data_IF_566813143383
#
_entry.id   IF_566813143383
#
_cell.length_a   1.000
_cell.length_b   1.000
_cell.length_c   1.000
_cell.angle_alpha   90.00
_cell.angle_beta   90.00
_cell.angle_gamma   90.00
#
_symmetry.space_group_name_H-M   'P 1'
#
loop_
_entity.id
_entity.type
_entity.pdbx_description
1 polymer ?
#
# COMPACT_ATOMS: atom_id res chain seq x y z
N UNK A 1 34.31 -29.39 -63.94
CA UNK A 1 33.19 -29.20 -62.81
C UNK A 1 33.17 -28.39 -61.80
N UNK A 2 32.43 -27.36 -62.58
CA UNK A 2 32.56 -26.10 -62.19
C UNK A 2 30.97 -26.05 -61.56
N UNK A 3 30.59 -25.85 -60.12
CA UNK A 3 29.42 -25.35 -59.94
C UNK A 3 29.19 -24.18 -58.90
N UNK A 4 28.81 -23.61 -59.62
CA UNK A 4 28.51 -21.47 -59.21
C UNK A 4 27.90 -21.69 -57.82
N UNK A 5 28.32 -20.33 -57.58
CA UNK A 5 27.32 -19.67 -56.30
C UNK A 5 26.38 -19.20 -56.85
N UNK A 6 25.43 -19.89 -55.33
CA UNK A 6 23.75 -18.99 -55.80
C UNK A 6 23.98 -17.59 -55.34
N UNK A 7 23.34 -16.66 -55.59
CA UNK A 7 23.01 -15.26 -55.41
C UNK A 7 21.83 -15.17 -55.25
N UNK A 8 21.01 -15.76 -53.86
CA UNK A 8 19.72 -15.29 -53.35
C UNK A 8 19.61 -13.64 -52.99
N UNK A 9 19.31 -12.69 -54.06
CA UNK A 9 19.11 -11.75 -53.97
C UNK A 9 17.25 -11.56 -53.59
N UNK A 10 16.70 -11.39 -52.90
CA UNK A 10 15.72 -11.24 -52.16
C UNK A 10 14.92 -9.74 -52.05
N UNK A 11 13.73 -9.01 -53.41
CA UNK A 11 13.35 -7.64 -52.87
C UNK A 11 13.13 -7.01 -51.75
N UNK A 12 13.66 -6.08 -51.41
CA UNK A 12 12.85 -4.92 -50.53
C UNK A 12 11.03 -4.26 -51.13
N UNK A 13 10.40 -4.59 -49.98
CA UNK A 13 8.92 -3.99 -50.05
C UNK A 13 8.92 -2.86 -50.09
N UNK A 14 8.38 -2.02 -50.74
CA UNK A 14 7.98 -0.36 -50.78
C UNK A 14 7.46 0.06 -49.07
N UNK A 15 7.98 0.89 -48.64
CA UNK A 15 7.02 1.12 -47.16
C UNK A 15 6.23 2.51 -47.34
N UNK A 16 5.20 1.92 -47.41
CA UNK A 16 3.57 3.16 -47.59
C UNK A 16 4.83 4.61 -46.69
N UNK A 17 4.55 5.52 -47.53
CA UNK A 17 4.48 7.06 -46.39
C UNK A 17 2.90 7.01 -45.83
N UNK A 18 2.43 7.07 -44.92
CA UNK A 18 1.51 7.56 -44.22
C UNK A 18 1.75 9.42 -43.90
N UNK A 19 0.80 9.80 -44.44
CA UNK A 19 0.50 11.12 -44.36
C UNK A 19 1.07 11.78 -42.74
N UNK A 20 1.40 13.32 -43.07
CA UNK A 20 1.82 13.80 -41.49
C UNK A 20 0.28 14.58 -41.36
N UNK A 21 0.02 14.07 -40.20
CA UNK A 21 -0.99 14.78 -39.04
C UNK A 21 -0.23 16.28 -38.70
N UNK A 22 -1.30 17.30 -38.49
CA UNK A 22 -0.72 18.56 -38.16
C UNK A 22 -0.99 17.90 -36.27
N UNK A 23 0.52 18.23 -35.69
CA UNK A 23 0.41 18.24 -34.33
C UNK A 23 -0.69 19.57 -33.42
N UNK A 24 -1.39 18.66 -32.86
CA UNK A 24 -2.01 19.77 -31.87
C UNK A 24 -1.14 20.05 -30.92
N UNK A 25 -1.02 21.49 -30.92
CA UNK A 25 -0.01 21.85 -29.89
C UNK A 25 -1.00 21.49 -28.60
N UNK A 26 -0.11 20.64 -27.74
CA UNK A 26 -0.63 20.20 -26.20
C UNK A 26 0.06 21.41 -25.15
N UNK A 27 -1.27 21.78 -24.75
CA UNK A 27 -0.91 22.64 -23.45
C UNK A 27 -0.66 22.12 -22.45
N UNK A 28 0.76 23.37 -22.01
CA UNK A 28 1.65 22.44 -20.57
C UNK A 28 0.34 22.38 -20.00
N UNK A 29 0.47 21.18 -19.10
CA UNK A 29 -0.59 20.84 -17.56
C UNK A 29 0.55 21.83 -17.21
N UNK A 30 -0.17 22.55 -15.93
CA UNK A 30 0.22 23.33 -14.63
C UNK A 30 1.37 22.10 -14.18
N UNK A 31 2.64 22.73 -13.62
CA UNK A 31 3.42 21.84 -12.88
C UNK A 31 2.67 21.72 -11.59
N UNK A 32 2.82 20.07 -11.20
CA UNK A 32 1.90 19.79 -10.12
C UNK A 32 2.41 20.91 -8.72
N UNK A 33 1.34 21.38 -8.28
CA UNK A 33 1.69 21.83 -7.05
C UNK A 33 2.16 20.95 -5.92
N UNK A 34 3.61 20.74 -4.87
CA UNK A 34 3.25 20.25 -3.80
C UNK A 34 2.58 20.53 -2.74
N UNK A 35 1.88 19.54 -2.34
CA UNK A 35 0.94 19.55 -1.40
C UNK A 35 1.62 20.19 0.49
N UNK A 36 0.96 20.49 0.37
CA UNK A 36 1.86 20.82 2.16
C UNK A 36 1.57 19.67 3.36
N UNK A 37 2.51 19.72 4.31
CA UNK A 37 2.05 18.96 5.10
C UNK A 37 0.49 18.62 5.97
N UNK A 38 0.25 19.72 5.86
CA UNK A 38 -1.51 19.85 6.35
C UNK A 38 -2.25 19.71 5.33
N UNK A 39 -2.14 19.70 4.23
CA UNK A 39 -3.10 19.19 2.64
C UNK A 39 -2.62 17.26 3.07
N UNK A 40 -1.91 17.04 3.22
CA UNK A 40 -1.62 15.53 3.18
C UNK A 40 -2.16 14.65 4.42
N UNK A 41 -2.29 15.73 5.49
CA UNK A 41 -2.69 14.82 6.82
C UNK A 41 -4.04 15.44 7.21
N UNK A 42 -4.45 16.83 5.97
CA UNK A 42 -6.10 16.42 5.93
C UNK A 42 -7.29 14.85 5.73
N UNK A 43 -8.12 14.27 6.27
CA UNK A 43 -8.61 13.39 6.47
C UNK A 43 -9.38 13.29 5.00
N UNK A 44 -9.84 12.77 4.57
CA UNK A 44 -10.84 12.52 3.06
C UNK A 44 -11.87 12.76 3.51
N UNK A 45 -12.30 14.11 2.96
CA UNK A 45 -13.90 14.23 2.85
C UNK A 45 -14.32 13.44 2.37
N UNK A 46 -14.72 12.13 3.05
CA UNK A 46 -16.35 11.22 2.22
C UNK A 46 -17.59 11.94 2.13
N UNK A 47 -17.48 11.94 0.61
CA UNK A 47 -19.33 11.87 0.35
C UNK A 47 -19.83 10.63 -0.17
N UNK A 48 -19.14 9.56 0.81
CA UNK A 48 -19.79 8.07 1.06
C UNK A 48 -20.73 8.05 2.39
N UNK A 49 -22.05 9.06 2.21
CA UNK A 49 -23.12 8.60 2.96
C UNK A 49 -23.49 7.21 2.49
N UNK A 50 -23.75 6.32 3.64
CA UNK A 50 -24.62 4.99 3.65
C UNK A 50 -23.54 3.77 4.47
N UNK A 51 -23.29 4.10 5.32
CA UNK A 51 -23.57 2.51 6.11
C UNK A 51 -23.58 2.63 7.83
N UNK A 52 -24.44 2.23 8.27
CA UNK A 52 -24.89 2.56 9.91
C UNK A 52 -24.00 2.32 10.24
N UNK A 53 -23.66 3.13 11.62
CA UNK A 53 -22.64 2.34 12.43
C UNK A 53 -23.44 3.84 13.77
N UNK A 54 -24.18 3.20 15.20
CA UNK A 54 -24.82 3.82 15.48
C UNK A 54 -24.01 4.25 16.68
N UNK A 55 -24.15 5.53 16.53
CA UNK A 55 -23.27 6.66 17.54
C UNK A 55 -24.61 6.27 19.01
N UNK A 56 -23.47 5.64 19.82
CA UNK A 56 -24.12 5.95 21.04
C UNK A 56 -24.07 7.45 21.76
N UNK A 57 -24.74 8.24 21.36
CA UNK A 57 -24.25 10.19 21.87
C UNK A 57 -25.05 9.65 23.04
N UNK A 58 -24.61 10.40 23.99
CA UNK A 58 -25.51 10.51 25.42
C UNK A 58 -26.37 11.09 25.07
N UNK A 59 -27.50 10.45 25.42
CA UNK A 59 -29.00 11.32 25.36
C UNK A 59 -28.97 12.15 27.16
N UNK A 60 -28.99 13.28 26.71
CA UNK A 60 -28.89 14.77 28.07
C UNK A 60 -30.01 15.13 27.97
N UNK A 61 -30.84 14.49 28.74
CA UNK A 61 -32.02 14.65 28.64
C UNK A 61 -32.79 15.84 29.57
N UNK A 62 -33.07 16.80 28.94
CA UNK A 62 -34.04 17.91 29.38
C UNK A 62 -35.22 17.48 29.48
N UNK A 63 -35.53 17.37 30.71
CA UNK A 63 -36.70 17.23 30.76
C UNK A 63 -37.65 18.71 31.96
N UNK A 64 -38.78 18.86 30.34
CA UNK A 64 -39.74 20.07 31.01
C UNK A 64 -40.33 19.19 31.85
N UNK A 65 -41.32 19.66 32.64
CA UNK A 65 -42.12 19.38 33.79
C UNK A 65 -43.14 19.65 33.20
N UNK A 66 -44.18 18.59 32.69
CA UNK A 66 -45.43 18.06 32.19
C UNK A 66 -46.25 17.18 33.33
N UNK A 67 -46.78 18.07 34.47
CA UNK A 67 -47.85 17.53 35.06
C UNK A 67 -48.84 16.70 34.23
N UNK A 68 -49.00 15.43 34.92
CA UNK A 68 -50.15 14.26 34.57
C UNK A 68 -50.00 13.43 35.62
N UNK A 69 -51.15 13.89 36.28
CA UNK A 69 -52.36 13.61 37.48
C UNK A 69 -52.39 11.79 37.09
N UNK A 70 -52.48 11.28 38.86
CA UNK A 70 -53.37 9.89 39.16
C UNK A 70 -52.50 8.82 38.07
N UNK A 71 -52.45 7.86 39.31
CA UNK A 71 -52.34 6.14 39.17
C UNK A 71 -51.12 5.56 39.80
N UNK A 72 -50.43 6.01 40.84
CA UNK A 72 -49.53 5.37 41.59
C UNK A 72 -49.33 4.03 41.36
N UNK A 73 -49.40 3.22 40.71
CA UNK A 73 -48.80 1.77 41.03
C UNK A 73 -47.79 1.56 41.34
N UNK A 74 -47.55 1.57 43.16
CA UNK A 74 -46.41 0.97 43.91
C UNK A 74 -46.11 -0.73 43.44
N UNK A 75 -44.92 -0.93 41.95
CA UNK A 75 -44.52 -1.86 41.90
C UNK A 75 -43.65 -2.54 40.76
N UNK A 76 -43.16 -1.41 40.20
CA UNK A 76 -42.18 -2.06 38.91
C UNK A 76 -41.00 -2.52 39.53
N UNK A 77 -40.63 -3.67 40.17
CA UNK A 77 -39.61 -4.26 40.09
C UNK A 77 -38.78 -4.43 38.71
N UNK A 78 -37.90 -3.92 38.70
CA UNK A 78 -37.09 -3.72 37.52
C UNK A 78 -36.88 -5.07 36.79
N UNK A 79 -37.59 -5.70 36.08
CA UNK A 79 -37.59 -6.86 35.08
C UNK A 79 -35.88 -7.14 34.92
N UNK A 80 -34.96 -7.73 35.24
CA UNK A 80 -34.12 -8.47 34.39
C UNK A 80 -34.84 -9.46 33.61
N UNK A 81 -33.93 -9.10 32.29
CA UNK A 81 -34.38 -9.99 31.26
C UNK A 81 -33.81 -11.55 31.48
N UNK A 82 -34.70 -12.52 31.42
CA UNK A 82 -34.64 -13.85 32.06
C UNK A 82 -33.06 -14.36 31.45
N UNK A 83 -32.48 -14.16 30.74
CA UNK A 83 -31.17 -14.30 30.50
C UNK A 83 -29.32 -13.65 31.30
N UNK A 84 -30.54 -12.38 31.37
CA UNK A 84 -29.08 -11.71 32.68
C UNK A 84 -29.01 -12.70 34.10
N UNK A 85 -28.86 -13.83 33.96
CA UNK A 85 -28.30 -14.66 34.90
C UNK A 85 -27.12 -14.21 35.26
N UNK A 86 -26.74 -14.75 37.39
CA UNK A 86 -25.02 -13.73 37.53
C UNK A 86 -24.26 -14.60 36.58
N UNK A 87 -24.01 -15.70 36.35
CA UNK A 87 -23.02 -16.58 35.03
C UNK A 87 -22.98 -16.31 33.81
N UNK A 88 -24.39 -15.57 33.10
CA UNK A 88 -24.30 -15.20 31.93
C UNK A 88 -23.75 -13.58 32.08
N UNK A 89 -23.47 -13.05 33.22
CA UNK A 89 -23.53 -11.70 33.56
C UNK A 89 -22.10 -12.03 33.31
N UNK A 90 -20.98 -13.04 34.42
CA UNK A 90 -19.81 -13.23 34.69
C UNK A 90 -18.90 -13.64 33.49
N UNK A 91 -19.57 -14.63 32.24
CA UNK A 91 -19.39 -14.81 31.10
C UNK A 91 -19.13 -14.18 30.80
N UNK A 92 -20.21 -12.46 30.13
CA UNK A 92 -20.04 -11.52 29.49
C UNK A 92 -18.93 -10.05 29.80
N UNK A 93 -18.56 -10.49 31.08
CA UNK A 93 -17.27 -9.77 31.75
C UNK A 93 -16.45 -10.53 30.90
N UNK A 94 -16.24 -11.43 31.43
CA UNK A 94 -14.58 -12.40 30.95
C UNK A 94 -14.75 -12.19 29.84
N UNK A 95 -15.71 -12.24 28.80
CA UNK A 95 -15.17 -12.56 27.40
C UNK A 95 -14.66 -10.84 26.75
N UNK A 96 -15.67 -9.59 27.61
CA UNK A 96 -15.13 -8.22 27.45
C UNK A 96 -13.68 -7.74 28.31
N UNK A 97 -12.96 -8.87 29.48
CA UNK A 97 -12.09 -8.27 29.79
C UNK A 97 -11.02 -9.21 28.63
N UNK A 98 -10.78 -10.11 28.26
CA UNK A 98 -10.71 -10.91 27.09
C UNK A 98 -10.26 -10.24 25.97
N UNK A 99 -11.50 -9.89 24.90
CA UNK A 99 -11.65 -8.75 24.27
C UNK A 99 -10.63 -7.36 24.60
N UNK A 100 -10.93 -7.23 25.32
CA UNK A 100 -9.91 -5.68 25.54
C UNK A 100 -8.25 -5.97 25.99
N UNK A 101 -8.10 -7.25 26.41
CA UNK A 101 -6.33 -7.43 26.38
C UNK A 101 -5.98 -8.21 24.93
N UNK A 102 -6.86 -8.45 24.29
CA UNK A 102 -6.40 -8.99 22.60
C UNK A 102 -6.24 -7.32 22.57
N UNK A 103 -7.13 -6.25 22.02
CA UNK A 103 -7.37 -5.25 21.98
C UNK A 103 -6.18 -4.40 22.33
N UNK A 104 -6.05 -4.83 23.26
CA UNK A 104 -4.35 -3.83 23.87
C UNK A 104 -3.55 -4.39 23.48
N UNK A 105 -3.36 -5.63 23.38
CA UNK A 105 -1.91 -6.49 22.62
C UNK A 105 -1.78 -6.01 21.28
N UNK A 106 -2.54 -5.75 20.32
CA UNK A 106 -2.25 -5.09 19.14
C UNK A 106 -2.42 -3.81 18.67
N UNK A 107 -2.65 -3.07 20.10
CA UNK A 107 -3.19 -1.50 19.75
C UNK A 107 -1.88 -0.69 20.35
N UNK A 108 -1.16 -1.82 21.05
CA UNK A 108 0.47 -1.00 21.62
C UNK A 108 1.35 -1.54 20.46
N UNK A 109 2.33 -0.78 20.12
CA UNK A 109 3.71 -0.82 19.26
C UNK A 109 4.65 -1.91 19.86
N UNK A 110 5.31 -2.58 19.33
CA UNK A 110 6.64 -3.08 20.28
C UNK A 110 7.84 -2.32 20.69
N UNK A 111 7.49 -1.09 19.75
CA UNK A 111 8.55 -0.21 20.09
C UNK A 111 7.80 1.26 20.08
N UNK A 112 8.21 2.08 21.54
CA UNK A 112 7.44 3.40 21.26
C UNK A 112 8.46 4.40 20.04
N UNK A 113 7.63 5.14 19.55
CA UNK A 113 8.36 6.03 18.54
C UNK A 113 8.85 7.06 19.48
N UNK A 114 10.43 7.52 19.29
CA UNK A 114 11.16 8.49 19.84
C UNK A 114 11.92 9.31 19.12
N UNK A 115 11.02 10.77 19.47
CA UNK A 115 11.56 11.92 18.18
C UNK A 115 13.16 11.90 18.26
N UNK A 116 13.37 11.88 16.71
CA UNK A 116 14.56 12.43 16.93
C UNK A 116 15.53 11.12 16.95
N UNK A 117 14.99 9.85 17.43
CA UNK A 117 16.06 8.90 17.81
C UNK A 117 15.60 6.82 17.19
N UNK A 118 16.44 6.59 16.31
CA UNK A 118 16.00 5.17 15.83
C UNK A 118 14.93 5.69 14.69
N UNK A 119 15.05 6.49 13.60
CA UNK A 119 14.05 6.83 12.82
C UNK A 119 13.60 6.35 11.70
N UNK A 120 13.82 5.78 10.71
CA UNK A 120 14.32 4.94 9.69
C UNK A 120 15.16 5.87 9.13
N UNK A 121 14.66 6.77 8.56
CA UNK A 121 15.66 8.28 8.06
C UNK A 121 17.24 8.17 8.62
N UNK A 122 17.54 8.31 10.02
CA UNK A 122 18.78 7.76 10.53
C UNK A 122 19.48 6.54 10.00
N UNK A 123 18.86 5.55 9.77
CA UNK A 123 19.60 4.35 9.59
C UNK A 123 19.85 4.09 8.30
N UNK A 124 18.71 4.71 7.24
CA UNK A 124 18.76 4.64 5.92
C UNK A 124 20.09 5.80 5.39
N UNK A 125 20.26 6.87 6.22
CA UNK A 125 20.85 7.59 6.12
C UNK A 125 22.52 6.54 6.44
N UNK A 126 22.40 6.07 7.25
CA UNK A 126 23.33 5.55 8.07
C UNK A 126 24.11 4.17 7.12
N UNK A 127 22.91 3.69 6.41
CA UNK A 127 22.89 2.30 5.71
C UNK A 127 23.28 3.06 3.77
N UNK A 128 23.67 4.15 3.95
CA UNK A 128 23.99 5.01 2.27
C UNK A 128 25.15 5.33 2.55
N UNK A 129 25.27 5.77 3.70
CA UNK A 129 26.32 7.44 3.84
C UNK A 129 27.83 6.34 3.55
N UNK A 130 28.15 5.24 3.26
CA UNK A 130 29.50 4.43 2.79
C UNK A 130 29.17 4.17 1.76
N UNK A 131 28.12 3.97 0.64
CA UNK A 131 27.79 3.65 -0.83
C UNK A 131 28.70 2.27 -0.89
N UNK A 132 28.21 1.20 0.57
CA UNK A 132 28.73 -0.34 0.09
C UNK A 132 27.26 -0.72 -0.41
N UNK A 133 26.18 -0.35 -0.40
CA UNK A 133 25.13 -0.96 -0.35
C UNK A 133 24.58 -1.01 -1.64
N UNK A 134 25.15 0.34 -2.37
CA UNK A 134 24.91 0.60 -3.86
C UNK A 134 25.83 -0.24 -4.79
N UNK A 135 27.26 -0.16 -4.36
CA UNK A 135 27.66 -1.32 -4.91
C UNK A 135 27.40 -2.89 -5.24
N UNK A 136 26.65 -3.47 -3.99
CA UNK A 136 26.27 -4.98 -4.02
C UNK A 136 24.80 -4.69 -4.15
N UNK A 137 23.93 -4.19 -4.62
CA UNK A 137 22.33 -4.15 -4.30
C UNK A 137 22.36 -3.12 -5.77
N UNK A 138 23.16 -2.77 -6.52
CA UNK A 138 22.63 -1.69 -7.24
C UNK A 138 21.70 -0.29 -6.89
N UNK A 139 20.60 0.23 -7.94
CA UNK A 139 20.09 1.15 -7.84
C UNK A 139 19.07 0.90 -6.65
N UNK A 140 18.58 -0.43 -6.31
CA UNK A 140 17.22 -1.17 -5.84
C UNK A 140 17.41 -1.19 -4.55
N UNK A 141 17.28 -0.81 -3.25
CA UNK A 141 17.23 -1.20 -1.96
C UNK A 141 15.92 -1.83 -1.36
N UNK A 142 15.94 -3.16 -2.54
CA UNK A 142 14.47 -4.40 -2.24
C UNK A 142 15.20 -5.72 -2.30
N UNK A 143 14.60 -6.64 -2.36
CA UNK A 143 14.64 -7.80 -2.65
C UNK A 143 14.78 -8.22 -4.34
N UNK A 144 14.62 -9.21 -4.88
CA UNK A 144 14.52 -9.44 -6.31
C UNK A 144 13.88 -10.51 -6.09
N UNK A 145 12.97 -10.51 -8.13
CA UNK A 145 11.97 -11.36 -8.25
C UNK A 145 12.33 -12.57 -8.92
N UNK A 146 12.13 -13.49 -8.57
CA UNK A 146 12.28 -15.24 -9.38
C UNK A 146 11.43 -15.61 -9.89
N UNK A 147 11.15 -15.93 -11.06
CA UNK A 147 10.04 -16.94 -11.49
C UNK A 147 10.18 -18.53 -10.87
N UNK A 148 9.27 -19.04 -11.26
CA UNK A 148 9.19 -20.86 -10.40
C UNK A 148 10.49 -21.47 -10.95
N UNK A 149 10.43 -21.45 -12.54
CA UNK A 149 11.49 -21.96 -12.78
C UNK A 149 13.14 -21.73 -12.44
N UNK A 150 12.98 -20.38 -12.41
CA UNK A 150 14.14 -19.99 -11.31
C UNK A 150 14.56 -20.48 -9.73
N UNK A 151 13.26 -20.55 -9.58
CA UNK A 151 13.48 -20.80 -8.19
C UNK A 151 13.63 -22.65 -7.64
N UNK A 152 13.23 -22.85 -8.82
CA UNK A 152 13.33 -24.47 -8.90
C UNK A 152 14.80 -24.67 -9.24
N UNK A 153 15.24 -24.16 -10.05
CA UNK A 153 17.23 -24.17 -10.25
C UNK A 153 17.99 -24.05 -8.95
N UNK A 154 17.41 -23.08 -7.95
CA UNK A 154 17.98 -22.65 -6.89
C UNK A 154 17.96 -21.21 -6.52
N UNK A 155 17.63 -20.14 -7.47
CA UNK A 155 18.11 -19.09 -7.33
C UNK A 155 16.95 -18.41 -5.81
N UNK A 156 18.02 -17.52 -5.89
CA UNK A 156 17.71 -17.24 -4.12
C UNK A 156 18.28 -18.14 -3.40
N UNK A 157 18.98 -18.76 -3.29
CA UNK A 157 19.74 -19.94 -2.43
C UNK A 157 21.07 -19.70 -2.53
N UNK A 158 21.86 -20.25 -1.19
CA UNK A 158 23.57 -19.79 -1.42
C UNK A 158 23.65 -20.42 -2.28
N UNK A 159 23.35 -21.44 -3.11
CA UNK A 159 24.24 -22.56 -3.78
C UNK A 159 23.91 -22.08 -5.24
N UNK A 160 22.56 -21.34 -5.33
CA UNK A 160 21.85 -21.01 -6.60
C UNK A 160 22.71 -19.23 -7.14
N UNK A 161 23.37 -19.00 -6.90
CA UNK A 161 23.86 -17.76 -6.80
C UNK A 161 24.42 -17.22 -8.34
N UNK A 162 24.22 -18.41 -9.18
CA UNK A 162 24.59 -18.00 -10.70
C UNK A 162 23.12 -18.33 -11.23
N UNK A 163 22.35 -18.67 -10.93
CA UNK A 163 21.14 -18.95 -11.74
C UNK A 163 20.55 -17.53 -12.28
N UNK A 164 20.31 -16.88 -11.54
CA UNK A 164 20.33 -15.41 -11.59
C UNK A 164 20.88 -14.35 -11.19
N UNK A 165 21.46 -12.92 -11.70
CA UNK A 165 22.11 -12.07 -11.25
C UNK A 165 21.31 -11.09 -10.27
N UNK A 166 21.60 -10.70 -8.77
CA UNK A 166 20.67 -10.27 -8.19
C UNK A 166 20.04 -9.01 -8.48
N UNK A 167 21.08 -8.11 -9.26
CA UNK A 167 20.47 -6.38 -9.54
C UNK A 167 19.32 -6.60 -10.53
N UNK A 168 19.95 -7.90 -11.46
CA UNK A 168 18.31 -8.06 -12.74
C UNK A 168 17.38 -8.42 -11.82
N UNK A 169 17.34 -9.19 -10.77
CA UNK A 169 16.52 -9.98 -10.16
C UNK A 169 15.41 -8.73 -9.62
N UNK A 170 16.13 -7.75 -9.16
CA UNK A 170 15.73 -6.07 -8.10
C UNK A 170 14.91 -5.71 -9.54
N UNK A 171 15.45 -5.38 -10.96
CA UNK A 171 14.51 -4.67 -12.05
C UNK A 171 13.19 -5.47 -12.41
N UNK A 172 13.34 -6.95 -12.69
CA UNK A 172 12.33 -7.92 -12.90
C UNK A 172 10.86 -7.68 -11.55
N UNK A 173 11.76 -7.48 -10.42
CA UNK A 173 10.25 -7.11 -9.59
C UNK A 173 9.69 -6.01 -9.77
N UNK A 174 10.39 -4.81 -9.71
CA UNK A 174 9.90 -3.30 -10.16
C UNK A 174 9.10 -3.27 -11.29
N UNK A 175 9.01 -4.55 -12.04
CA UNK A 175 8.63 -4.74 -13.59
C UNK A 175 6.85 -5.52 -13.28
N UNK A 176 7.73 -6.41 -12.72
CA UNK A 176 6.55 -7.42 -11.91
C UNK A 176 5.24 -6.68 -10.75
N UNK A 177 5.76 -5.97 -10.11
CA UNK A 177 4.71 -4.94 -9.32
C UNK A 177 3.99 -3.73 -10.28
N UNK A 178 4.79 -3.20 -11.03
CA UNK A 178 4.34 -2.57 -12.33
C UNK A 178 2.76 -3.54 -13.05
N UNK A 179 3.21 -4.68 -13.49
CA UNK A 179 2.06 -5.43 -14.09
C UNK A 179 1.46 -5.69 -13.14
N UNK A 180 1.59 -6.35 -11.51
CA UNK A 180 0.77 -6.72 -10.83
C UNK A 180 -0.66 -5.09 -10.50
N UNK A 181 0.43 -3.71 -10.79
CA UNK A 181 -0.84 -2.76 -10.56
C UNK A 181 -2.02 -2.85 -11.46
N UNK A 182 -1.83 -3.77 -12.46
CA UNK A 182 -2.86 -3.58 -13.67
C UNK A 182 -2.77 -1.96 -14.60
N UNK A 183 -1.56 -1.09 -14.11
CA UNK A 183 -2.11 0.44 -14.80
C UNK A 183 -1.36 0.10 -16.21
N UNK A 184 -2.02 0.73 -17.10
CA UNK A 184 -1.92 0.88 -18.47
C UNK A 184 -1.09 2.12 -18.18
N UNK A 185 0.51 1.77 -18.73
CA UNK A 185 1.28 3.39 -18.94
C UNK A 185 0.75 4.27 -18.45
N UNK A 186 0.75 4.34 -17.14
CA UNK A 186 0.45 5.52 -16.24
C UNK A 186 1.38 6.84 -16.21
N UNK A 187 0.81 7.85 -16.80
CA UNK A 187 1.61 9.11 -16.91
C UNK A 187 2.14 9.80 -15.73
N UNK A 188 1.43 9.51 -14.57
CA UNK A 188 1.91 9.79 -13.61
C UNK A 188 2.14 8.67 -12.34
N UNK A 189 2.92 9.01 -11.67
CA UNK A 189 3.57 7.12 -10.27
C UNK A 189 3.99 8.24 -9.54
N UNK A 190 3.57 7.72 -8.20
CA UNK A 190 3.72 8.03 -6.62
C UNK A 190 5.11 7.02 -5.64
N UNK A 191 6.17 7.36 -5.90
CA UNK A 191 6.82 5.93 -5.05
C UNK A 191 7.22 6.30 -3.70
N UNK A 192 6.44 6.15 -2.89
CA UNK A 192 6.23 6.23 -1.49
C UNK A 192 7.44 5.38 -0.86
N UNK A 193 8.37 5.57 -0.24
CA UNK A 193 9.37 5.29 0.16
C UNK A 193 10.82 5.27 -1.02
N UNK A 194 10.77 5.84 -1.78
CA UNK A 194 11.54 5.53 -3.15
C UNK A 194 12.83 5.11 -3.03
N UNK A 195 13.50 4.84 -1.89
CA UNK A 195 14.81 4.73 -1.15
C UNK A 195 16.08 5.56 -1.82
N UNK A 196 16.89 4.89 -2.75
CA UNK A 196 17.87 5.35 -3.10
C UNK A 196 17.39 5.98 -4.80
N UNK A 197 15.72 5.85 -4.96
CA UNK A 197 15.12 6.26 -6.43
C UNK A 197 15.37 5.08 -7.67
N UNK A 198 16.06 4.15 -7.41
CA UNK A 198 16.01 2.90 -8.62
C UNK A 198 15.05 2.69 -9.38
N UNK A 199 14.06 2.19 -8.72
CA UNK A 199 12.61 2.04 -9.01
C UNK A 199 12.31 3.52 -9.91
N UNK A 200 11.93 4.09 -9.12
CA UNK A 200 11.55 5.52 -9.84
C UNK A 200 12.30 6.11 -11.37
N UNK A 201 13.41 5.66 -11.24
CA UNK A 201 14.33 6.08 -12.56
C UNK A 201 14.23 4.78 -13.50
N UNK A 202 13.39 3.79 -13.22
CA UNK A 202 13.47 2.56 -14.59
C UNK A 202 11.76 2.90 -14.88
N UNK A 203 11.15 3.05 -13.82
CA UNK A 203 10.04 3.53 -14.02
C UNK A 203 9.68 5.09 -15.31
N UNK A 204 10.40 5.54 -15.27
CA UNK A 204 10.75 7.14 -16.40
C UNK A 204 10.98 6.66 -17.19
N UNK A 205 12.37 5.52 -17.48
CA UNK A 205 12.59 5.36 -18.84
C UNK A 205 12.22 3.84 -19.31
N UNK A 206 11.14 3.39 -19.10
CA UNK A 206 10.00 2.37 -19.85
C UNK A 206 8.83 2.86 -20.65
#
# INVERSE_FOLDING_TARGET
>A
EEVAMDEVRARATPRRHRGRHPRAVAETPPAPRALSIEELSARPRSNARGAVVGDVASAKTRTSARRASEGASANATPRTPSWATTENAAIALGALAVGRGIKYVFDTPSRTYVDGANTVGTEYDAWTEEGILEYYWGEHIHLGWYSDEELAKGAGTLLGCKVKDFIQAKFDFVDEMADWSEADKPAKVLDVGCGIGGASRHFAKR
#
